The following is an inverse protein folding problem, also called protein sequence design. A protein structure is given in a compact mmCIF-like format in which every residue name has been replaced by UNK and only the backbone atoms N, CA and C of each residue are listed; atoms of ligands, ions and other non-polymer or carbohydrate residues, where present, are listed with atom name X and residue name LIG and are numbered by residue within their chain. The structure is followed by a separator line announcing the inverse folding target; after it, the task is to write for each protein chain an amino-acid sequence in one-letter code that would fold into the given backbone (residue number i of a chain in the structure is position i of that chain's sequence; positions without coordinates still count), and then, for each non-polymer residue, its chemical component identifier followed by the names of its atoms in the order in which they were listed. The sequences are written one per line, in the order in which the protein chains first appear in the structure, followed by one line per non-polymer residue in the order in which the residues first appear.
data_IF_160787111157
#
_entry.id   IF_160787111157
#
_cell.length_a   1.000
_cell.length_b   1.000
_cell.length_c   1.000
_cell.angle_alpha   90.00
_cell.angle_beta   90.00
_cell.angle_gamma   90.00
#
_symmetry.space_group_name_H-M   'P 1'
#
loop_
_entity.id
_entity.type
_entity.pdbx_description
1 polymer ?
#
# COMPACT_ATOMS: atom_id res chain seq x y z
N UNK A 1 -5.45 14.23 -16.12
CA UNK A 1 -4.91 13.21 -16.60
C UNK A 1 -5.75 12.15 -15.80
N UNK A 2 -6.81 11.35 -16.16
CA UNK A 2 -7.51 10.29 -15.39
C UNK A 2 -6.28 9.50 -14.91
N UNK A 3 -6.27 8.95 -13.62
CA UNK A 3 -5.23 8.03 -13.15
C UNK A 3 -5.98 6.71 -13.52
N UNK A 4 -5.64 5.72 -13.90
CA UNK A 4 -6.45 4.32 -14.20
C UNK A 4 -5.59 3.56 -13.12
N UNK A 5 -6.38 2.43 -12.39
CA UNK A 5 -6.26 1.91 -11.38
C UNK A 5 -5.23 0.38 -12.40
N UNK A 6 -4.11 0.22 -12.30
CA UNK A 6 -3.15 -1.10 -13.32
C UNK A 6 -2.46 -2.38 -11.98
N UNK A 7 -3.08 -3.18 -12.14
CA UNK A 7 -2.80 -3.92 -11.09
C UNK A 7 -2.10 -5.14 -11.99
N UNK A 8 -0.79 -5.42 -12.42
CA UNK A 8 -0.54 -6.28 -13.06
C UNK A 8 0.35 -6.97 -11.81
N UNK A 9 0.05 -8.85 -11.36
CA UNK A 9 0.51 -9.27 -10.46
C UNK A 9 1.63 -10.54 -11.43
N UNK A 10 2.36 -10.47 -10.65
CA UNK A 10 3.76 -11.67 -11.14
C UNK A 10 3.26 -13.31 -10.61
N UNK A 11 3.29 -13.83 -11.86
CA UNK A 11 3.27 -15.66 -11.76
C UNK A 11 3.85 -15.77 -10.29
N UNK A 12 5.06 -15.44 -10.10
CA UNK A 12 5.77 -15.63 -9.11
C UNK A 12 6.38 -14.57 -8.01
N UNK A 13 7.19 -14.91 -6.85
CA UNK A 13 8.52 -13.93 -6.41
C UNK A 13 8.88 -14.35 -5.07
N UNK A 14 9.58 -13.75 -4.23
CA UNK A 14 9.89 -14.30 -3.15
C UNK A 14 8.42 -14.21 -2.01
N UNK A 15 8.39 -14.58 -0.47
CA UNK A 15 7.85 -15.19 0.47
C UNK A 15 7.14 -13.44 0.78
N UNK A 16 7.92 -12.26 0.57
CA UNK A 16 7.86 -11.13 1.14
C UNK A 16 6.91 -10.24 -0.56
N UNK A 17 7.20 -10.40 -1.28
CA UNK A 17 6.42 -10.04 -2.35
C UNK A 17 4.98 -10.74 -2.58
N UNK A 18 4.81 -11.58 -2.13
CA UNK A 18 3.98 -12.68 -2.49
C UNK A 18 2.43 -12.01 -1.06
N UNK A 19 3.39 -12.01 0.05
CA UNK A 19 2.88 -11.26 1.56
C UNK A 19 2.45 -10.23 0.77
N UNK A 20 2.83 -9.00 0.05
CA UNK A 20 2.84 -7.56 -0.32
C UNK A 20 1.49 -7.97 -0.95
N UNK A 21 1.51 -8.61 -2.36
CA UNK A 21 0.41 -8.48 -3.14
C UNK A 21 -0.84 -9.11 -2.08
N UNK A 22 -0.91 -10.31 -1.57
CA UNK A 22 -1.99 -10.32 -0.75
C UNK A 22 -2.78 -9.29 0.29
N UNK A 23 -1.89 -9.16 0.65
CA UNK A 23 -2.43 -7.71 1.72
C UNK A 23 -2.95 -6.73 0.73
N UNK A 24 -2.39 -6.02 -0.48
CA UNK A 24 -2.81 -5.22 -1.43
C UNK A 24 -4.18 -5.07 -2.01
N UNK A 25 -4.07 -6.73 -2.18
CA UNK A 25 -5.29 -7.50 -3.06
C UNK A 25 -6.67 -6.84 -2.04
N UNK A 26 -6.80 -7.98 -0.69
CA UNK A 26 -7.54 -7.79 0.42
C UNK A 26 -7.40 -6.04 0.48
N UNK A 27 -6.79 -5.62 0.70
CA UNK A 27 -7.13 -4.38 0.93
C UNK A 27 -7.89 -3.42 -0.16
N UNK A 28 -7.83 -3.73 -1.48
CA UNK A 28 -8.33 -3.28 -2.77
C UNK A 28 -9.78 -3.57 -2.94
N UNK A 29 -10.00 -5.22 -2.33
CA UNK A 29 -10.80 -5.62 -2.43
C UNK A 29 -12.02 -5.42 -1.15
N UNK A 30 -11.09 -5.28 0.01
CA UNK A 30 -12.23 -4.45 0.89
C UNK A 30 -12.57 -3.28 0.40
N UNK A 31 -11.57 -2.21 0.07
CA UNK A 31 -12.22 -0.82 -0.30
C UNK A 31 -13.61 -0.89 -1.70
N UNK A 32 -13.63 -1.77 -2.57
CA UNK A 32 -14.36 -2.25 -3.16
C UNK A 32 -15.79 -2.31 -2.98
N UNK A 33 -15.60 -3.37 -1.88
CA UNK A 33 -16.68 -4.62 -0.92
C UNK A 33 -17.44 -2.88 -0.22
N UNK A 34 -16.87 -2.02 0.26
CA UNK A 34 -17.56 -1.02 0.86
C UNK A 34 -18.07 -0.09 -0.09
N UNK A 35 -17.91 0.20 -0.94
CA UNK A 35 -18.46 0.99 -1.95
C UNK A 35 -19.56 -0.11 -2.80
N UNK A 36 -19.63 -0.81 -3.13
CA UNK A 36 -20.51 -1.65 -4.04
C UNK A 36 -22.04 -2.06 -2.97
N UNK A 37 -21.70 -2.28 -1.91
CA UNK A 37 -22.53 -2.78 -0.58
C UNK A 37 -22.98 -0.94 0.03
N UNK A 38 -22.45 -0.03 0.03
CA UNK A 38 -23.07 1.33 0.04
C UNK A 38 -23.69 1.69 -1.11
N UNK A 39 -23.68 1.34 -2.21
CA UNK A 39 -24.27 1.60 -3.70
C UNK A 39 -25.76 0.71 -3.61
N UNK A 40 -25.47 -0.79 -3.24
CA UNK A 40 -26.57 -1.93 -3.50
C UNK A 40 -27.27 -1.10 -2.33
N UNK A 41 -27.05 -0.84 -1.14
CA UNK A 41 -28.00 -0.80 0.17
C UNK A 41 -29.16 0.35 -0.26
N UNK A 42 -28.72 1.28 -0.88
CA UNK A 42 -29.37 2.56 -1.47
C UNK A 42 -30.54 1.79 -2.62
N UNK A 43 -29.64 1.93 -3.59
CA UNK A 43 -29.98 1.51 -5.49
C UNK A 43 -31.78 0.36 -4.71
N UNK A 44 -31.42 -0.75 -3.76
CA UNK A 44 -32.91 -1.82 -4.12
C UNK A 44 -34.18 -0.87 -3.30
N UNK A 45 -33.89 -0.23 -2.14
CA UNK A 45 -35.28 0.42 -1.91
C UNK A 45 -35.66 1.56 -2.36
N UNK A 46 -34.41 2.35 -3.06
CA UNK A 46 -35.14 3.00 -4.44
C UNK A 46 -35.43 2.73 -5.84
N UNK A 47 -34.95 1.67 -5.55
CA UNK A 47 -35.58 0.69 -7.13
C UNK A 47 -37.02 0.00 -6.84
N UNK A 48 -37.02 -0.29 -5.69
CA UNK A 48 -38.17 -1.35 -5.43
C UNK A 48 -39.82 0.04 -4.40
N UNK A 49 -39.71 1.46 -4.02
CA UNK A 49 -40.16 2.08 -4.24
C UNK A 49 -40.42 2.58 -5.92
N UNK A 50 -39.80 2.81 -6.50
CA UNK A 50 -39.74 3.42 -7.86
C UNK A 50 -40.88 2.36 -9.14
N UNK A 51 -40.16 1.13 -8.74
CA UNK A 51 -41.32 0.08 -9.12
C UNK A 51 -42.88 -0.15 -9.09
N UNK A 52 -43.07 0.53 -7.47
CA UNK A 52 -44.01 0.58 -7.19
C UNK A 52 -45.20 2.00 -8.26
N UNK A 53 -44.51 2.82 -7.94
CA UNK A 53 -44.86 4.01 -8.28
C UNK A 53 -44.87 4.12 -9.86
N UNK A 54 -43.79 3.60 -10.47
CA UNK A 54 -44.66 2.88 -12.28
C UNK A 54 -45.81 1.81 -12.64
N UNK A 55 -45.96 0.72 -11.19
CA UNK A 55 -47.51 0.28 -11.41
C UNK A 55 -48.86 1.23 -11.66
N UNK A 56 -48.63 1.67 -10.16
CA UNK A 56 -49.97 2.98 -9.97
C UNK A 56 -49.58 4.57 -11.29
N UNK A 57 -48.89 3.99 -11.73
CA UNK A 57 -48.88 4.95 -13.28
C UNK A 57 -48.55 6.55 -13.06
N UNK A 58 -48.08 6.37 -12.04
CA UNK A 58 -47.77 7.85 -11.30
C UNK A 58 -45.31 7.96 -12.18
N UNK A 59 -45.39 7.15 -12.48
CA UNK A 59 -43.65 8.04 -13.47
C UNK A 59 -44.12 6.53 -14.28
N UNK A 60 -42.74 6.92 -15.12
CA UNK A 60 -42.68 6.20 -16.62
C UNK A 60 -41.14 5.37 -16.23
N UNK A 61 -41.11 4.39 -17.32
CA UNK A 61 -39.92 3.67 -16.92
C UNK A 61 -38.13 4.49 -17.06
N UNK A 62 -38.47 5.38 -17.71
CA UNK A 62 -37.39 6.32 -18.45
C UNK A 62 -37.03 7.42 -16.77
N UNK A 63 -37.81 7.56 -15.82
CA UNK A 63 -37.98 7.92 -14.74
C UNK A 63 -36.74 7.18 -13.72
N UNK A 64 -36.60 6.16 -14.08
CA UNK A 64 -35.95 5.39 -12.72
C UNK A 64 -34.48 4.85 -13.41
N UNK A 65 -33.51 5.42 -11.97
CA UNK A 65 -32.25 4.83 -12.32
C UNK A 65 -31.87 2.93 -12.93
N UNK A 66 -31.04 3.06 -13.73
CA UNK A 66 -30.74 1.67 -14.69
C UNK A 66 -30.07 0.72 -13.62
N UNK A 67 -29.20 1.46 -12.79
CA UNK A 67 -28.41 0.68 -12.50
C UNK A 67 -27.66 1.67 -10.90
N UNK A 68 -27.17 1.08 -10.17
CA UNK A 68 -26.44 1.63 -8.71
C UNK A 68 -25.77 2.97 -9.20
N UNK A 69 -24.71 2.71 -9.85
CA UNK A 69 -23.74 4.06 -10.52
C UNK A 69 -24.80 5.32 -11.16
N UNK A 70 -26.00 5.11 -11.70
CA UNK A 70 -26.84 6.01 -12.14
C UNK A 70 -27.25 6.50 -10.91
N UNK A 71 -27.84 6.04 -9.83
CA UNK A 71 -28.28 6.58 -8.84
C UNK A 71 -27.11 7.23 -8.18
N UNK A 72 -26.02 6.92 -8.22
CA UNK A 72 -25.11 7.30 -7.43
C UNK A 72 -24.85 8.70 -8.14
N UNK A 73 -24.74 9.14 -9.66
CA UNK A 73 -24.48 10.23 -10.18
C UNK A 73 -25.45 11.32 -9.81
N UNK A 74 -26.89 10.77 -9.91
CA UNK A 74 -28.05 11.93 -10.09
C UNK A 74 -28.63 11.91 -9.05
N UNK A 75 -29.28 10.84 -7.95
CA UNK A 75 -29.43 11.01 -7.31
C UNK A 75 -29.32 10.32 -5.92
N UNK A 76 -28.32 10.31 -5.32
CA UNK A 76 -27.45 9.86 -4.13
C UNK A 76 -28.80 9.61 -3.20
N UNK A 77 -28.80 8.29 -2.88
CA UNK A 77 -29.23 7.96 -1.12
C UNK A 77 -28.27 8.26 -0.49
N UNK A 78 -29.38 7.88 1.20
CA UNK A 78 -28.79 8.53 2.34
C UNK A 78 -27.11 7.96 2.50
N UNK A 79 -27.37 6.76 2.16
CA UNK A 79 -25.56 5.91 2.49
C UNK A 79 -24.61 6.23 1.93
N UNK A 80 -24.85 6.73 0.26
CA UNK A 80 -24.30 7.62 -0.63
C UNK A 80 -23.85 8.99 0.08
N UNK A 81 -24.71 9.24 0.19
CA UNK A 81 -24.08 10.80 0.94
C UNK A 81 -23.40 10.97 2.39
N UNK A 82 -23.43 9.79 2.96
CA UNK A 82 -22.73 10.03 4.27
C UNK A 82 -21.53 9.47 3.85
N UNK A 83 -21.17 7.98 2.65
CA UNK A 83 -19.91 7.96 2.11
C UNK A 83 -19.08 8.72 1.41
N UNK A 84 -19.91 9.71 0.66
CA UNK A 84 -19.05 11.12 0.27
C UNK A 84 -18.47 11.66 1.29
N UNK A 85 -19.14 11.99 2.58
CA UNK A 85 -19.20 13.14 3.62
C UNK A 85 -18.24 12.39 4.86
N UNK A 86 -17.54 11.36 4.33
CA UNK A 86 -16.30 10.72 5.38
C UNK A 86 -15.18 10.05 4.27
N UNK A 87 -15.12 10.11 2.66
CA UNK A 87 -14.34 9.78 1.92
C UNK A 87 -13.09 10.11 1.95
N UNK A 88 -12.92 11.07 2.70
CA UNK A 88 -11.59 11.45 3.24
C UNK A 88 -10.74 10.71 4.03
N UNK A 89 -11.53 10.44 5.26
CA UNK A 89 -10.72 9.20 6.66
C UNK A 89 -11.07 8.09 5.71
N UNK A 90 -12.01 7.12 4.41
CA UNK A 90 -11.78 6.30 4.30
C UNK A 90 -10.54 5.76 3.38
N UNK A 91 -10.51 7.43 2.28
CA UNK A 91 -8.80 6.94 1.70
C UNK A 91 -8.01 7.38 2.29
N UNK A 92 -7.76 7.52 3.93
CA UNK A 92 -6.63 7.73 4.27
C UNK A 92 -6.36 6.35 5.46
N UNK A 93 -7.33 5.53 5.40
CA UNK A 93 -7.34 4.24 5.75
C UNK A 93 -6.64 3.41 4.95
N UNK A 94 -7.16 3.35 3.76
CA UNK A 94 -6.34 2.19 2.65
C UNK A 94 -5.07 2.78 2.08
N UNK A 95 -5.22 4.42 2.07
CA UNK A 95 -3.60 4.85 1.72
C UNK A 95 -2.68 4.28 2.66
N UNK A 96 -2.99 4.88 4.64
CA UNK A 96 -2.18 4.23 5.17
C UNK A 96 -2.03 2.37 5.09
N UNK A 97 -2.67 2.10 4.91
CA UNK A 97 -2.59 0.44 4.72
C UNK A 97 -1.28 -0.04 3.72
N UNK A 98 -1.63 0.74 2.64
CA UNK A 98 -0.95 0.41 1.13
C UNK A 98 0.69 0.77 1.38
N UNK A 99 0.72 1.90 2.07
CA UNK A 99 2.16 2.25 2.28
C UNK A 99 3.02 1.70 3.61
N UNK A 100 2.22 1.12 4.66
CA UNK A 100 2.61 -0.09 5.82
C UNK A 100 2.69 -0.95 4.88
N UNK A 101 2.33 -1.87 3.87
CA UNK A 101 2.66 -2.64 3.34
C UNK A 101 3.48 -2.49 2.59
N UNK A 102 3.92 -1.27 1.37
CA UNK A 102 5.27 -1.73 1.17
C UNK A 102 6.66 -1.61 2.17
N UNK A 103 6.42 -0.26 3.25
CA UNK A 103 7.48 -0.64 3.87
C UNK A 103 7.55 -1.96 4.85
N UNK A 104 6.87 -2.81 5.10
CA UNK A 104 6.55 -4.17 5.28
C UNK A 104 7.72 -5.36 4.50
N UNK A 105 7.17 -5.03 2.93
CA UNK A 105 7.80 -5.67 1.97
C UNK A 105 9.58 -5.28 2.18
N UNK A 106 10.02 -4.05 1.73
CA UNK A 106 11.08 -3.50 2.23
C UNK A 106 12.08 -4.42 2.95
N UNK A 107 11.49 -4.60 3.72
CA UNK A 107 12.08 -4.88 5.36
C UNK A 107 11.76 -6.36 5.90
N UNK A 108 11.06 -6.61 5.09
CA UNK A 108 10.75 -7.94 5.00
C UNK A 108 11.86 -8.67 3.81
N UNK A 109 12.02 -8.14 2.63
CA UNK A 109 12.69 -8.89 1.35
C UNK A 109 14.43 -8.80 2.03
N UNK A 110 14.95 -7.46 2.62
CA UNK A 110 16.65 -7.41 2.94
C UNK A 110 16.57 -8.33 3.93
N UNK A 111 15.59 -8.68 4.73
CA UNK A 111 15.54 -9.91 5.84
C UNK A 111 15.83 -11.65 5.33
N UNK A 112 14.95 -11.94 4.16
CA UNK A 112 15.25 -12.84 3.13
C UNK A 112 16.66 -12.97 2.53
N UNK A 113 16.91 -11.55 1.78
CA UNK A 113 18.47 -11.62 2.00
C UNK A 113 19.51 -11.51 2.41
N UNK A 114 19.43 -11.31 3.93
CA UNK A 114 20.42 -11.34 4.43
C UNK A 114 20.43 -12.81 5.61
N UNK A 115 19.06 -13.72 5.06
CA UNK A 115 19.54 -14.95 5.18
C UNK A 115 20.07 -16.36 4.42
N UNK A 116 20.02 -15.61 3.38
CA UNK A 116 20.63 -16.40 2.49
C UNK A 116 22.55 -15.62 2.18
N UNK A 117 22.71 -14.56 2.60
CA UNK A 117 23.56 -14.00 2.61
C UNK A 117 23.83 -12.92 3.55
N UNK A 118 24.27 -13.68 4.69
CA UNK A 118 24.78 -13.08 5.97
C UNK A 118 26.10 -11.97 5.74
N UNK A 119 26.77 -12.44 4.93
CA UNK A 119 28.26 -11.90 4.70
C UNK A 119 28.02 -10.32 4.15
N UNK A 120 27.05 -10.27 4.17
CA UNK A 120 26.66 -8.53 3.50
C UNK A 120 26.70 -7.95 5.09
N UNK A 121 26.44 -8.32 6.24
CA UNK A 121 26.29 -7.98 7.20
C UNK A 121 27.76 -7.30 7.71
N UNK A 122 28.82 -8.19 7.09
CA UNK A 122 30.42 -7.68 7.71
C UNK A 122 30.86 -6.35 7.34
N UNK A 123 30.02 -5.33 6.05
CA UNK A 123 30.26 -4.33 6.02
C UNK A 123 30.17 -3.05 6.85
N UNK A 124 29.47 -3.38 7.87
CA UNK A 124 28.78 -2.73 9.25
C UNK A 124 29.34 -2.92 10.34
N UNK A 125 30.68 -4.06 11.08
CA UNK A 125 30.83 -4.11 12.15
C UNK A 125 29.32 -4.82 13.31
N UNK A 126 29.15 -5.36 12.69
CA UNK A 126 28.32 -5.77 14.57
C UNK A 126 28.23 -6.33 15.21
N UNK A 127 28.11 -5.63 16.24
CA UNK A 127 29.22 -5.63 17.94
C UNK A 127 28.81 -6.64 18.31
N UNK A 128 28.65 -8.43 18.86
CA UNK A 128 27.80 -9.32 19.05
C UNK A 128 28.64 -9.38 20.92
N UNK A 129 27.64 -8.83 21.43
CA UNK A 129 28.50 -9.02 22.93
C UNK A 129 28.51 -10.24 23.41
N UNK A 130 29.62 -10.33 24.49
CA UNK A 130 29.71 -12.20 25.41
C UNK A 130 28.66 -12.42 25.69
N UNK A 131 27.85 -11.34 26.12
CA UNK A 131 26.22 -12.27 26.60
C UNK A 131 25.81 -13.13 25.42
N UNK A 132 25.80 -12.25 24.51
CA UNK A 132 24.87 -13.06 23.47
C UNK A 132 25.68 -14.39 22.81
N UNK A 133 26.78 -14.25 22.78
CA UNK A 133 27.87 -15.28 22.33
C UNK A 133 27.63 -16.30 23.57
N UNK A 134 27.22 -16.05 24.63
CA UNK A 134 27.61 -16.97 25.93
C UNK A 134 25.83 -17.56 26.12
N UNK A 135 24.98 -17.45 25.43
CA UNK A 135 23.12 -17.28 25.31
C UNK A 135 23.13 -17.84 24.12
N UNK A 136 23.49 -18.19 22.71
CA UNK A 136 23.50 -18.30 21.93
C UNK A 136 23.39 -19.52 21.49
N UNK A 137 22.09 -20.85 21.51
CA UNK A 137 22.64 -22.25 21.57
C UNK A 137 23.47 -22.41 19.78
N UNK A 138 23.59 -21.62 18.84
CA UNK A 138 24.25 -21.80 18.01
C UNK A 138 24.77 -20.80 16.97
N UNK A 139 25.74 -20.65 15.70
CA UNK A 139 26.21 -19.54 15.17
C UNK A 139 24.77 -19.09 14.62
N UNK A 140 23.86 -19.92 14.12
CA UNK A 140 22.37 -19.85 12.69
C UNK A 140 21.71 -18.92 13.54
N UNK A 141 21.78 -19.52 15.04
CA UNK A 141 20.59 -18.69 16.11
C UNK A 141 21.57 -17.19 16.09
N UNK A 142 22.52 -16.57 16.58
CA UNK A 142 23.47 -16.04 16.69
C UNK A 142 23.42 -14.90 15.20
N UNK A 143 23.36 -15.21 14.09
CA UNK A 143 23.21 -14.41 13.08
C UNK A 143 21.80 -14.09 12.71
N UNK A 144 20.90 -15.13 12.67
CA UNK A 144 19.14 -14.32 13.35
C UNK A 144 19.21 -13.17 13.80
N UNK A 145 19.64 -13.13 15.07
CA UNK A 145 19.34 -12.54 16.43
C UNK A 145 19.91 -11.31 15.37
N UNK A 146 20.97 -11.21 14.97
CA UNK A 146 21.52 -9.82 14.49
C UNK A 146 21.05 -9.28 12.99
N UNK A 147 20.17 -10.25 12.36
CA UNK A 147 19.72 -10.02 11.42
C UNK A 147 18.43 -9.46 11.90
N UNK A 148 17.76 -9.50 12.81
CA UNK A 148 16.32 -9.29 12.94
C UNK A 148 17.26 -7.71 14.36
N UNK A 149 17.59 -7.32 15.01
CA UNK A 149 18.57 -6.41 15.03
C UNK A 149 18.91 -5.58 14.10
N UNK A 150 19.59 -5.37 12.98
CA UNK A 150 19.60 -4.96 12.15
C UNK A 150 17.81 -4.64 11.16
N UNK A 151 17.17 -4.98 11.05
CA UNK A 151 15.98 -5.18 10.26
C UNK A 151 15.47 -3.75 11.32
N UNK A 152 15.45 -4.29 12.33
CA UNK A 152 14.43 -3.34 13.49
C UNK A 152 15.09 -1.57 13.86
N UNK A 153 16.79 -1.53 13.40
CA UNK A 153 17.43 -0.38 13.21
C UNK A 153 17.24 -0.07 11.74
N UNK A 154 16.97 -0.50 11.05
CA UNK A 154 16.50 -0.05 9.31
C UNK A 154 15.02 0.45 9.37
N UNK A 155 14.45 -0.13 10.27
CA UNK A 155 12.87 0.14 10.20
C UNK A 155 12.53 1.10 10.92
N UNK A 156 13.06 1.75 11.89
CA UNK A 156 13.38 2.78 12.92
C UNK A 156 13.53 3.96 11.92
N UNK A 157 14.45 3.60 11.39
CA UNK A 157 15.05 5.26 10.83
C UNK A 157 14.72 5.90 9.41
N UNK A 158 13.94 5.05 8.96
CA UNK A 158 12.94 5.97 7.58
C UNK A 158 13.17 5.31 6.52
N UNK A 159 12.59 5.15 5.27
CA UNK A 159 13.08 4.87 3.84
C UNK A 159 14.02 5.52 3.44
N UNK A 160 14.64 6.59 3.51
CA UNK A 160 15.38 6.77 2.82
C UNK A 160 17.15 6.15 3.38
N UNK A 161 16.96 5.84 4.76
CA UNK A 161 18.08 5.62 5.38
C UNK A 161 18.08 3.65 4.97
N UNK A 162 16.95 3.29 4.58
CA UNK A 162 16.97 2.22 4.14
C UNK A 162 17.42 2.11 2.34
N UNK A 163 16.83 2.57 1.97
CA UNK A 163 17.44 2.72 0.75
C UNK A 163 19.16 2.79 0.18
N UNK A 164 19.50 4.00 1.13
CA UNK A 164 21.18 4.47 1.36
C UNK A 164 21.56 2.70 1.40
N UNK A 165 21.29 1.81 2.59
CA UNK A 165 21.69 1.30 3.17
C UNK A 165 21.83 -0.21 2.17
N UNK A 166 20.33 0.05 1.67
CA UNK A 166 20.24 -1.01 0.48
C UNK A 166 21.59 -1.22 -0.66
N UNK A 167 21.41 0.45 -1.45
CA UNK A 167 22.51 0.64 -2.14
C UNK A 167 23.62 0.32 -1.58
N UNK A 168 24.18 0.61 -0.66
CA UNK A 168 25.44 0.40 -0.33
C UNK A 168 25.69 -0.87 -0.22
N UNK A 169 25.32 -1.60 0.37
CA UNK A 169 25.08 -3.18 0.48
C UNK A 169 24.65 -4.29 -0.48
N UNK A 170 24.21 -3.11 -1.91
CA UNK A 170 24.07 -3.97 -3.07
C UNK A 170 22.62 -4.77 -3.38
N UNK A 171 22.22 -4.21 -2.13
CA UNK A 171 20.35 -5.14 -2.17
C UNK A 171 19.83 -4.30 -2.99
N UNK A 172 19.17 -4.93 -4.38
CA UNK A 172 18.78 -4.50 -5.65
C UNK A 172 17.47 -3.37 -4.99
N UNK A 173 17.20 -2.46 -4.13
CA UNK A 173 15.77 -1.73 -4.19
C UNK A 173 15.78 -0.90 -5.43
N UNK A 174 15.13 -1.35 -6.40
CA UNK A 174 14.68 -0.64 -7.49
C UNK A 174 14.22 0.55 -7.63
N UNK A 175 14.17 1.79 -7.51
CA UNK A 175 13.43 2.96 -7.85
C UNK A 175 13.95 3.77 -8.62
N UNK A 176 13.21 3.97 -9.64
CA UNK A 176 13.46 5.10 -10.99
C UNK A 176 13.49 6.57 -9.95
N UNK A 177 14.21 7.48 -10.52
CA UNK A 177 14.31 8.75 -10.21
C UNK A 177 12.99 9.51 -10.07
N UNK A 178 12.10 9.33 -10.86
CA UNK A 178 11.31 10.06 -11.08
C UNK A 178 10.38 9.40 -9.94
N UNK A 179 9.97 8.10 -9.77
CA UNK A 179 9.60 7.62 -8.61
C UNK A 179 9.96 7.65 -7.16
N UNK A 180 11.48 8.21 -7.15
CA UNK A 180 11.59 8.28 -5.79
C UNK A 180 11.23 9.66 -4.82
N UNK A 181 10.88 10.49 -5.63
CA UNK A 181 10.02 11.74 -5.14
C UNK A 181 8.81 11.21 -4.74
N UNK A 182 8.26 10.35 -5.20
CA UNK A 182 6.56 10.08 -5.14
C UNK A 182 6.39 9.10 -3.89
N UNK A 183 7.61 8.41 -3.66
CA UNK A 183 7.57 7.44 -2.51
C UNK A 183 8.03 8.34 -1.53
N UNK A 184 8.43 9.09 -1.54
CA UNK A 184 8.76 9.96 0.17
C UNK A 184 8.05 10.86 0.22
N UNK A 185 7.06 11.55 -0.78
CA UNK A 185 5.44 11.95 -0.59
C UNK A 185 4.65 10.87 0.17
N UNK A 186 4.46 9.99 -0.64
CA UNK A 186 3.64 8.77 0.21
C UNK A 186 3.76 8.77 1.38
N UNK A 187 5.25 8.35 1.90
CA UNK A 187 5.36 8.13 3.30
C UNK A 187 5.10 9.27 4.07
N UNK A 188 5.21 10.59 3.68
CA UNK A 188 5.79 11.87 4.15
C UNK A 188 3.76 12.12 4.28
N UNK A 189 2.79 11.61 3.61
CA UNK A 189 1.45 11.61 3.68
C UNK A 189 1.03 10.55 4.82
N UNK A 190 1.49 9.08 4.56
CA UNK A 190 1.06 8.55 5.56
C UNK A 190 1.55 9.14 7.32
N UNK A 191 2.55 9.62 7.15
CA UNK A 191 3.16 10.32 8.74
C UNK A 191 1.91 11.13 9.04
N UNK A 192 1.77 12.29 8.40
CA UNK A 192 0.62 13.17 8.56
C UNK A 192 -0.59 12.14 8.46
N UNK A 193 -1.25 12.03 8.39
CA UNK A 193 -2.11 11.20 8.49
C UNK A 193 -2.02 10.52 9.90
N UNK A 194 -1.46 9.98 9.96
CA UNK A 194 -1.13 8.89 11.65
C UNK A 194 -1.03 10.28 12.67
N UNK A 195 -0.27 11.22 12.16
CA UNK A 195 0.38 12.47 13.40
C UNK A 195 -0.12 13.60 13.28
N UNK A 196 -0.79 13.98 12.47
CA UNK A 196 -1.65 15.22 12.06
C UNK A 196 -2.83 15.57 11.58
N UNK A 197 -3.43 14.27 11.50
CA UNK A 197 -5.08 14.66 10.93
C UNK A 197 -5.08 15.05 9.27
N UNK A 198 -3.83 14.51 8.26
CA UNK A 198 -3.49 14.73 7.09
C UNK A 198 -3.20 16.59 7.25
N UNK A 199 -2.84 17.39 8.61
CA UNK A 199 -2.41 18.29 8.31
C UNK A 199 -0.85 18.70 7.86
N UNK A 200 -0.57 19.40 7.15
CA UNK A 200 1.04 19.45 6.72
C UNK A 200 1.27 20.23 7.57
N UNK A 201 2.72 19.54 8.36
CA UNK A 201 3.73 19.85 9.15
C UNK A 201 4.95 20.04 8.16
N UNK A 202 5.78 20.43 8.90
CA UNK A 202 7.20 21.03 8.89
C UNK A 202 7.95 19.74 8.37
N UNK A 203 7.59 18.09 8.92
CA UNK A 203 8.38 17.63 8.66
C UNK A 203 8.00 17.24 7.13
N UNK A 204 6.57 17.35 6.64
CA UNK A 204 6.04 17.35 5.16
C UNK A 204 6.87 17.83 4.17
N UNK A 205 6.37 19.49 4.16
CA UNK A 205 7.45 20.15 3.71
C UNK A 205 8.96 19.54 3.96
N UNK A 206 9.83 19.49 4.31
CA UNK A 206 10.96 19.20 4.35
C UNK A 206 11.10 18.17 3.07
N UNK A 207 10.45 16.95 3.42
CA UNK A 207 10.23 15.84 2.68
C UNK A 207 10.45 15.68 1.40
N UNK A 208 9.14 16.90 1.07
CA UNK A 208 8.84 17.63 0.19
C UNK A 208 8.78 18.80 -0.31
N UNK A 209 10.04 19.37 -0.50
CA UNK A 209 10.32 21.16 -0.76
C UNK A 209 9.50 21.07 -2.21
N UNK A 210 9.24 20.41 -3.19
CA UNK A 210 8.29 20.85 -4.46
C UNK A 210 7.09 20.77 -4.09
N UNK A 211 6.15 20.19 -3.30
CA UNK A 211 5.42 20.40 -3.29
C UNK A 211 4.23 21.81 -2.98
N UNK A 212 3.10 21.69 -3.81
CA UNK A 212 2.39 22.72 -3.84
C UNK A 212 1.46 23.14 -2.25
N UNK A 213 1.77 22.15 -1.36
CA UNK A 213 0.96 22.54 -0.32
C UNK A 213 1.67 23.51 1.11
N UNK A 214 0.86 24.13 1.35
CA UNK A 214 1.16 25.33 2.44
C UNK A 214 1.24 24.30 3.75
N UNK A 215 2.41 24.94 4.89
CA UNK A 215 2.15 24.51 6.32
C UNK A 215 0.82 24.82 6.99
N UNK A 216 0.70 24.13 7.90
CA UNK A 216 -1.02 23.97 8.47
C UNK A 216 -2.20 23.66 7.51
N UNK A 217 -2.16 23.83 5.98
CA UNK A 217 -3.12 23.17 5.16
C UNK A 217 -3.48 21.80 5.22
N UNK A 218 -4.84 21.36 4.82
CA UNK A 218 -4.82 20.25 4.67
C UNK A 218 -4.47 19.28 3.31
N UNK A 219 -3.70 18.36 3.78
CA UNK A 219 -3.63 17.32 2.17
C UNK A 219 -4.60 16.61 2.42
N UNK A 220 -5.61 17.12 1.43
CA UNK A 220 -6.97 16.78 0.97
C UNK A 220 -6.09 15.17 0.12
N UNK A 221 -6.78 14.09 0.61
CA UNK A 221 -6.47 12.85 -0.93
C UNK A 221 -7.69 12.69 -1.22
N UNK A 222 -7.59 11.69 -2.80
CA UNK A 222 -8.00 11.25 -3.83
C UNK A 222 -7.91 10.00 -4.59
N UNK A 223 -9.31 9.57 -4.70
CA UNK A 223 -8.91 7.92 -5.34
C UNK A 223 -7.51 7.97 -6.71
N UNK A 224 -7.43 9.31 -6.86
CA UNK A 224 -6.39 9.13 -8.20
C UNK A 224 -4.72 9.17 -7.25
N UNK A 225 -4.50 9.78 -5.75
CA UNK A 225 -3.55 9.59 -5.30
C UNK A 225 -3.48 8.14 -4.64
N UNK A 226 -4.40 7.11 -4.19
CA UNK A 226 -4.65 6.12 -3.96
C UNK A 226 -4.17 5.10 -5.45
N UNK A 227 -4.62 5.62 -6.52
CA UNK A 227 -4.63 4.36 -7.28
C UNK A 227 -2.50 4.48 -8.31
N UNK A 228 -2.68 6.39 -8.27
CA UNK A 228 -1.35 6.55 -8.07
C UNK A 228 -0.44 5.70 -7.22
N UNK A 229 -0.77 5.53 -5.88
CA UNK A 229 0.14 4.68 -4.85
C UNK A 229 0.44 3.39 -5.21
N UNK A 230 -0.83 3.26 -5.64
CA UNK A 230 -0.54 1.51 -6.09
C UNK A 230 0.27 0.69 -7.22
N UNK A 231 0.18 2.00 -8.18
CA UNK A 231 0.62 1.67 -9.73
C UNK A 231 1.94 1.39 -9.23
N UNK A 232 3.02 3.14 -8.63
CA UNK A 232 3.92 3.08 -8.58
C UNK A 232 4.61 2.15 -7.73
N UNK A 233 4.34 1.58 -6.43
CA UNK A 233 4.51 0.85 -5.62
C UNK A 233 4.71 -0.28 -6.08
N UNK A 234 3.56 -1.42 -6.62
CA UNK A 234 3.41 -2.56 -7.29
C UNK A 234 4.98 -2.63 -8.35
N UNK A 235 5.17 -1.42 -9.07
CA UNK A 235 6.34 -1.04 -10.17
C UNK A 235 7.46 -1.65 -9.32
N UNK A 236 7.63 -1.12 -8.29
CA UNK A 236 9.27 -1.00 -7.37
C UNK A 236 9.02 -2.32 -7.01
N UNK A 237 8.21 -2.75 -6.74
CA UNK A 237 7.79 -4.44 -5.97
C UNK A 237 8.09 -5.55 -6.53
N UNK A 238 7.70 -5.16 -7.61
CA UNK A 238 7.73 -5.79 -9.36
C UNK A 238 9.38 -6.23 -9.62
N UNK A 239 9.54 -5.04 -9.71
CA UNK A 239 11.29 -4.80 -10.27
C UNK A 239 12.50 -5.32 -8.98
N UNK A 240 12.02 -4.86 -7.79
CA UNK A 240 13.30 -4.70 -7.05
C UNK A 240 12.88 -6.51 -6.46
N UNK A 241 11.81 -7.23 -6.33
CA UNK A 241 11.57 -8.61 -6.31
C UNK A 241 12.63 -9.36 -7.07
N UNK A 242 12.09 -9.35 -8.54
CA UNK A 242 12.61 -9.95 -9.55
C UNK A 242 14.23 -9.65 -9.79
N UNK A 243 14.85 -8.34 -9.47
CA UNK A 243 16.30 -8.63 -9.00
C UNK A 243 16.44 -9.19 -8.42
N UNK A 244 16.42 -8.92 -6.83
CA UNK A 244 16.78 -9.56 -5.70
C UNK A 244 16.82 -11.28 -5.78
N UNK A 245 15.84 -12.17 -6.51
CA UNK A 245 15.97 -13.31 -6.98
C UNK A 245 17.39 -13.60 -7.74
N UNK A 246 16.93 -12.56 -9.04
CA UNK A 246 18.09 -12.96 -9.93
C UNK A 246 19.86 -12.59 -9.50
N UNK A 247 19.96 -11.57 -8.31
CA UNK A 247 21.04 -11.54 -8.06
C UNK A 247 21.76 -12.57 -6.62
N UNK A 248 20.25 -12.96 -6.00
CA UNK A 248 20.97 -13.57 -4.51
C UNK A 248 20.35 -15.27 -4.59
N UNK A 249 19.64 -15.55 -5.84
CA UNK A 249 19.05 -17.08 -6.02
C UNK A 249 18.44 -16.97 -4.60
N UNK A 250 17.08 -16.21 -4.63
CA UNK A 250 16.15 -16.36 -3.17
C UNK A 250 15.15 -17.19 -3.53
N UNK A 251 14.67 -17.68 -2.53
CA UNK A 251 13.28 -18.61 -2.97
C UNK A 251 12.75 -18.15 -3.78
N UNK A 252 11.29 -18.78 -4.60
CA UNK A 252 10.44 -18.24 -5.23
C UNK A 252 9.38 -19.13 -5.42
N UNK A 253 8.19 -19.00 -4.94
CA UNK A 253 6.85 -19.58 -4.51
C UNK A 253 6.16 -18.18 -5.63
N UNK A 254 4.57 -19.79 -6.50
CA UNK A 254 4.26 -19.33 -7.52
C UNK A 254 3.03 -18.49 -6.84
N UNK A 255 2.39 -17.40 -7.17
CA UNK A 255 1.21 -16.52 -6.58
C UNK A 255 0.06 -17.45 -7.52
N UNK A 256 -0.95 -17.50 -6.36
CA UNK A 256 -2.09 -18.42 -6.86
C UNK A 256 -3.03 -17.34 -7.22
N UNK A 257 -3.24 -17.31 -8.71
CA UNK A 257 -4.00 -16.51 -9.11
C UNK A 257 -5.71 -16.76 -8.94
N UNK A 258 -5.80 -17.85 -8.60
CA UNK A 258 -7.51 -18.31 -8.25
C UNK A 258 -8.17 -17.14 -7.08
N UNK A 259 -7.01 -16.88 -6.40
CA UNK A 259 -7.16 -16.62 -5.10
C UNK A 259 -7.99 -14.91 -5.44
N UNK A 260 -7.12 -14.12 -6.56
CA UNK A 260 -7.31 -12.64 -6.72
C UNK A 260 -8.50 -12.41 -7.74
N UNK A 261 -8.98 -13.66 -8.74
CA UNK A 261 -10.01 -13.53 -9.21
C UNK A 261 -11.53 -13.00 -9.95
N UNK A 262 -11.54 -11.83 -8.35
CA UNK A 262 -12.86 -12.27 -7.82
C UNK A 262 -13.54 -10.91 -8.26
N UNK A 263 -12.62 -9.53 -8.25
CA UNK A 263 -13.26 -7.88 -8.46
C UNK A 263 -12.16 -6.91 -9.03
N UNK A 264 -11.43 -7.80 -10.43
CA UNK A 264 -10.70 -6.53 -11.13
C UNK A 264 -11.52 -6.91 -12.11
#
# INVERSE_FOLDING_TARGET
MEVKLEIQLPISGTNSSISYYDSMINDINFFFFIIDTVLIVDYIPYHAKKSLELIDGMITEEEIEKNPVDLMNNTPGKNIKQLRKHSQEFIEMIFSRLIDNFQIYIVSLVRETLRVKPEILHNNQPTISIAQLLKGESLDTLILEVIESKISTLANKGFGNIEEWCITNGIPLTVKDDYRKLVVEFIAIRNIIIHNRCIVDEKYIRATPDCDFRLGSLRKLTVDDLYKAINILNEIVIQTDTHAVSKYHLEINTIDEKSYSTFL
#
